data_IF_654029016628
#
_entry.id   IF_654029016628
#
_cell.length_a   1.000
_cell.length_b   1.000
_cell.length_c   1.000
_cell.angle_alpha   90.00
_cell.angle_beta   90.00
_cell.angle_gamma   90.00
#
_symmetry.space_group_name_H-M   'P 1'
#
loop_
_entity.id
_entity.type
_entity.pdbx_description
1 polymer ?
#
# COMPACT_ATOMS: atom_id res chain seq x y z
N UNK A 1 -25.79 -0.30 -14.98
CA UNK A 1 -24.91 -1.16 -15.15
C UNK A 1 -23.65 -0.96 -14.47
N UNK A 2 -23.35 -2.49 -13.67
CA UNK A 2 -21.98 -2.87 -13.13
C UNK A 2 -20.57 -3.15 -14.08
N UNK A 3 -19.71 -1.90 -13.97
CA UNK A 3 -18.86 -2.33 -14.98
C UNK A 3 -17.81 -3.73 -13.71
N UNK A 4 -17.63 -5.00 -14.94
CA UNK A 4 -17.02 -5.58 -14.33
C UNK A 4 -15.70 -5.24 -15.01
N UNK A 5 -15.05 -4.86 -14.22
CA UNK A 5 -13.47 -4.42 -14.74
C UNK A 5 -12.72 -6.04 -14.75
N UNK A 6 -12.18 -6.09 -16.18
CA UNK A 6 -11.61 -7.13 -16.23
C UNK A 6 -10.49 -7.42 -15.94
N UNK A 7 -10.03 -8.20 -15.24
CA UNK A 7 -8.58 -8.80 -14.92
C UNK A 7 -7.72 -8.96 -16.43
N UNK A 8 -6.72 -7.82 -16.48
CA UNK A 8 -5.34 -7.96 -17.36
C UNK A 8 -4.36 -7.41 -16.43
N UNK A 9 -3.46 -8.93 -16.95
CA UNK A 9 -1.91 -9.05 -16.05
C UNK A 9 -1.31 -8.55 -16.63
N UNK A 10 -1.26 -6.81 -17.18
CA UNK A 10 -0.65 -5.78 -17.56
C UNK A 10 -1.05 -4.63 -16.38
N UNK A 11 -2.74 -5.04 -16.13
CA UNK A 11 -2.83 -3.58 -15.42
C UNK A 11 -3.25 -3.84 -13.73
N UNK A 12 -2.47 -3.46 -13.40
CA UNK A 12 -2.76 -3.35 -11.99
C UNK A 12 -4.03 -2.66 -11.22
N UNK A 13 -4.59 -1.81 -11.90
CA UNK A 13 -5.83 -1.34 -12.00
C UNK A 13 -7.18 -2.46 -11.85
N UNK A 14 -7.47 -2.46 -10.26
CA UNK A 14 -8.58 -3.71 -10.29
C UNK A 14 -8.22 -4.99 -9.41
N UNK A 15 -7.03 -4.74 -9.18
CA UNK A 15 -6.10 -6.01 -8.61
C UNK A 15 -6.87 -5.74 -7.02
N UNK A 16 -7.25 -7.28 -6.38
CA UNK A 16 -8.09 -6.97 -4.93
C UNK A 16 -6.99 -7.05 -3.87
N UNK A 17 -7.00 -6.37 -2.61
CA UNK A 17 -6.18 -6.34 -1.79
C UNK A 17 -6.19 -7.32 -0.80
N UNK A 18 -4.98 -7.48 -0.87
CA UNK A 18 -4.10 -8.81 -0.22
C UNK A 18 -3.01 -8.78 0.89
N UNK A 19 -2.98 -9.21 1.88
CA UNK A 19 -1.92 -9.19 2.63
C UNK A 19 -0.97 -10.00 2.24
N UNK A 20 0.49 -9.00 1.95
CA UNK A 20 1.36 -10.08 1.59
C UNK A 20 1.97 -10.46 0.13
N UNK A 21 1.55 -9.78 -1.04
CA UNK A 21 1.56 -10.67 -2.08
C UNK A 21 1.92 -9.67 -3.04
N UNK A 22 2.68 -10.54 -4.00
CA UNK A 22 2.75 -9.34 -5.76
C UNK A 22 2.64 -9.99 -6.67
N UNK A 23 2.30 -9.42 -7.35
CA UNK A 23 0.92 -9.67 -8.70
C UNK A 23 1.50 -10.66 -9.72
N UNK A 24 2.47 -11.20 -10.16
CA UNK A 24 3.08 -11.75 -10.90
C UNK A 24 3.91 -13.05 -10.18
N UNK A 25 4.02 -13.12 -9.30
CA UNK A 25 4.57 -14.26 -8.25
C UNK A 25 4.07 -15.21 -7.65
N UNK A 26 4.19 -16.32 -8.54
CA UNK A 26 3.77 -17.57 -8.66
C UNK A 26 4.41 -18.90 -7.59
N UNK A 27 4.29 -18.78 -6.20
CA UNK A 27 5.81 -19.77 -5.60
C UNK A 27 5.27 -20.73 -4.95
N UNK A 28 5.81 -22.09 -5.23
CA UNK A 28 5.06 -23.29 -4.76
C UNK A 28 4.29 -22.73 -3.64
N UNK A 29 3.07 -23.71 -2.51
CA UNK A 29 2.64 -23.68 -1.99
C UNK A 29 3.20 -23.56 -0.26
N UNK A 30 4.29 -24.52 0.03
CA UNK A 30 5.08 -24.56 0.49
C UNK A 30 5.85 -23.53 1.17
N UNK A 31 5.81 -21.92 0.53
CA UNK A 31 6.47 -21.80 0.30
C UNK A 31 5.72 -20.46 2.11
N UNK A 32 4.32 -20.71 1.91
CA UNK A 32 3.23 -20.24 2.92
C UNK A 32 3.09 -20.99 3.91
N UNK A 33 3.45 -22.22 3.97
CA UNK A 33 2.91 -22.97 4.63
C UNK A 33 3.18 -23.00 6.50
N UNK A 34 4.00 -21.86 6.34
CA UNK A 34 4.50 -21.72 8.06
C UNK A 34 4.44 -19.95 7.79
N UNK A 35 3.79 -19.58 7.32
CA UNK A 35 4.07 -18.04 7.53
C UNK A 35 3.10 -17.57 8.20
N UNK A 36 3.34 -16.88 9.84
CA UNK A 36 2.10 -16.36 10.53
C UNK A 36 1.35 -15.60 9.73
N UNK A 37 0.23 -14.85 10.30
CA UNK A 37 0.03 -14.03 9.98
C UNK A 37 0.15 -12.78 10.87
N UNK A 38 1.52 -11.71 9.68
CA UNK A 38 2.11 -10.87 10.40
C UNK A 38 1.45 -9.62 10.08
N UNK A 39 0.36 -8.96 10.89
CA UNK A 39 -0.36 -7.82 11.26
C UNK A 39 -1.74 -7.85 10.99
N UNK A 40 -2.36 -8.54 12.53
CA UNK A 40 -3.95 -7.93 12.11
C UNK A 40 -4.56 -6.68 12.13
N UNK A 41 -5.05 -6.39 10.91
CA UNK A 41 -6.03 -5.42 10.77
C UNK A 41 -7.09 -5.06 11.33
N UNK A 42 -7.10 -3.91 12.68
CA UNK A 42 -7.88 -4.24 13.69
C UNK A 42 -8.86 -3.40 13.02
N UNK A 43 -9.21 -2.98 12.61
CA UNK A 43 -10.34 -1.86 11.36
C UNK A 43 -10.93 -3.23 10.13
N UNK A 44 -10.02 -4.05 10.13
CA UNK A 44 -11.03 -4.72 8.90
C UNK A 44 -12.07 -6.03 9.85
N UNK A 45 -13.35 -5.72 9.27
CA UNK A 45 -14.56 -6.38 9.49
C UNK A 45 -14.15 -7.81 9.63
N UNK A 46 -13.87 -9.25 10.48
CA UNK A 46 -14.32 -10.30 10.51
C UNK A 46 -14.72 -11.01 9.49
N UNK A 47 -14.57 -11.79 8.15
CA UNK A 47 -15.13 -12.45 7.70
C UNK A 47 -15.38 -12.04 6.45
N UNK A 48 -14.83 -11.01 5.60
CA UNK A 48 -14.59 -10.63 4.55
C UNK A 48 -12.93 -11.67 4.04
N UNK A 49 -13.49 -12.66 3.13
CA UNK A 49 -12.01 -13.26 2.43
C UNK A 49 -11.26 -13.00 1.75
N UNK A 50 -10.90 -11.23 2.28
CA UNK A 50 -9.10 -10.69 2.67
C UNK A 50 -8.44 -11.38 2.95
N UNK A 51 -8.37 -12.56 4.34
CA UNK A 51 -7.38 -13.05 5.00
C UNK A 51 -7.11 -14.33 4.31
N UNK A 52 -7.79 -14.66 3.08
CA UNK A 52 -7.45 -15.91 2.39
C UNK A 52 -5.50 -16.20 1.74
N UNK A 53 -4.66 -16.91 1.78
CA UNK A 53 -3.63 -16.35 0.91
C UNK A 53 -4.45 -16.98 -0.81
N UNK A 54 -3.53 -15.65 -1.34
CA UNK A 54 -3.97 -15.79 -2.67
C UNK A 54 -3.72 -14.76 -3.48
N UNK A 55 -3.88 -14.34 -4.57
CA UNK A 55 -3.94 -13.47 -5.45
C UNK A 55 -4.03 -11.96 -4.92
N UNK A 56 -3.23 -10.78 -5.10
CA UNK A 56 -3.56 -9.57 -4.83
C UNK A 56 -2.34 -8.53 -3.92
N UNK A 57 -2.93 -7.20 -3.65
CA UNK A 57 -1.42 -6.64 -3.04
C UNK A 57 -2.15 -5.55 -2.04
N UNK A 58 -1.30 -5.56 -0.44
CA UNK A 58 -1.69 -4.79 0.27
C UNK A 58 -0.99 -3.31 -0.01
N UNK A 59 -1.13 -2.09 0.82
CA UNK A 59 -0.68 -1.26 0.56
C UNK A 59 0.91 -0.86 0.49
N UNK A 60 2.00 -1.29 1.21
CA UNK A 60 3.32 -1.75 0.97
C UNK A 60 3.84 -2.22 0.27
N UNK A 61 3.08 -3.64 0.00
CA UNK A 61 3.50 -4.06 -1.11
C UNK A 61 2.92 -3.66 -2.37
N UNK A 62 1.85 -3.14 -2.50
CA UNK A 62 2.13 -2.22 -3.63
C UNK A 62 3.22 -1.00 -4.03
N UNK A 63 3.25 -0.32 -2.60
CA UNK A 63 4.63 0.64 -3.39
C UNK A 63 5.88 -0.18 -3.57
N UNK A 64 6.04 -0.98 -3.22
CA UNK A 64 7.21 -1.94 -3.16
C UNK A 64 7.43 -2.12 -4.65
N UNK A 65 6.39 -3.03 -5.25
CA UNK A 65 5.78 -3.57 -6.61
C UNK A 65 6.66 -2.30 -7.10
N UNK A 66 5.24 -1.42 -7.30
CA UNK A 66 5.86 -0.08 -8.07
C UNK A 66 7.24 0.51 -8.52
N UNK A 67 7.69 0.50 -7.25
CA UNK A 67 9.28 1.01 -7.24
C UNK A 67 10.30 0.13 -7.55
N UNK A 68 9.45 -1.01 -6.99
CA UNK A 68 11.30 -2.37 -7.83
C UNK A 68 10.86 -2.77 -9.39
N UNK A 69 9.80 -2.74 -9.61
CA UNK A 69 9.75 -3.31 -11.29
C UNK A 69 9.25 -1.97 -12.07
N UNK A 70 8.91 -0.89 -11.49
CA UNK A 70 8.17 0.32 -12.12
C UNK A 70 9.36 1.13 -12.33
N UNK A 71 10.23 1.12 -11.32
CA UNK A 71 11.71 2.88 -11.50
C UNK A 71 12.61 1.79 -10.62
N UNK A 72 12.80 0.50 -10.46
CA UNK A 72 14.19 -0.30 -10.44
C UNK A 72 14.63 0.17 -8.98
N UNK A 73 14.00 1.00 -8.04
CA UNK A 73 14.38 1.39 -6.80
C UNK A 73 13.89 0.15 -5.51
N UNK A 74 14.93 -0.16 -5.49
CA UNK A 74 14.59 -1.62 -4.46
C UNK A 74 14.72 -1.54 -2.88
N UNK A 75 13.32 -1.10 -2.90
CA UNK A 75 12.71 -1.93 -1.01
C UNK A 75 11.77 -2.98 -1.17
N UNK A 76 11.98 -3.12 0.72
CA UNK A 76 10.70 -4.24 1.09
C UNK A 76 9.06 -3.77 1.24
N UNK A 77 8.63 -4.81 1.03
CA UNK A 77 6.74 -4.22 1.34
C UNK A 77 6.63 -4.50 3.20
N UNK A 78 7.11 -4.20 3.94
CA UNK A 78 6.85 -4.08 4.73
C UNK A 78 6.58 -2.34 5.83
N UNK A 79 5.53 -2.09 6.11
CA UNK A 79 5.38 -0.88 5.87
C UNK A 79 5.89 0.04 7.00
N UNK A 80 5.90 -0.61 8.23
CA UNK A 80 6.98 -0.29 9.29
C UNK A 80 8.83 0.12 8.88
N UNK A 81 9.03 -1.00 8.19
CA UNK A 81 10.34 -0.76 7.42
C UNK A 81 10.40 0.39 6.73
N UNK A 82 9.28 0.16 5.93
CA UNK A 82 9.05 1.63 4.38
C UNK A 82 9.01 2.96 5.73
N UNK A 83 8.35 2.85 6.45
CA UNK A 83 8.19 4.29 7.98
C UNK A 83 9.80 4.49 8.29
N UNK A 84 10.27 3.45 8.75
CA UNK A 84 11.52 3.47 9.69
C UNK A 84 12.41 3.85 8.62
N UNK A 85 12.43 3.62 7.41
CA UNK A 85 13.61 3.79 6.34
C UNK A 85 14.71 2.59 6.23
N UNK A 86 14.29 1.58 7.05
CA UNK A 86 14.75 0.33 7.11
C UNK A 86 14.53 -0.71 6.05
N UNK A 87 13.65 -0.49 5.02
CA UNK A 87 13.18 -1.40 3.87
C UNK A 87 13.92 -1.14 2.70
N UNK A 88 14.88 -0.39 2.70
CA UNK A 88 15.89 0.00 1.55
C UNK A 88 16.33 1.45 1.37
N UNK A 89 16.74 1.65 -0.03
CA UNK A 89 16.44 2.93 -0.43
C UNK A 89 15.77 3.71 -0.61
N UNK A 90 15.13 3.94 0.61
CA UNK A 90 14.07 4.92 1.07
C UNK A 90 14.02 6.61 0.29
N UNK A 91 15.32 6.96 0.42
CA UNK A 91 15.37 8.48 -0.17
C UNK A 91 15.32 9.31 0.32
N UNK A 92 14.70 10.38 0.92
CA UNK A 92 15.19 11.73 1.76
C UNK A 92 13.81 11.86 2.23
N UNK A 93 14.28 11.64 3.57
CA UNK A 93 12.74 11.80 4.16
C UNK A 93 11.79 13.12 4.38
N UNK A 94 10.27 13.03 4.42
CA UNK A 94 9.91 14.32 4.35
C UNK A 94 9.25 14.32 5.89
N UNK A 95 8.60 15.57 6.23
CA UNK A 95 7.79 15.35 7.30
C UNK A 95 6.46 15.93 7.15
N UNK A 96 5.70 15.68 8.36
CA UNK A 96 4.29 15.49 7.73
C UNK A 96 3.89 16.92 6.90
N UNK A 97 3.87 17.91 7.09
CA UNK A 97 3.30 18.90 6.52
C UNK A 97 3.89 19.15 4.74
N UNK A 98 5.09 17.67 3.95
CA UNK A 98 5.36 18.00 3.33
C UNK A 98 6.96 19.21 3.11
N UNK A 99 7.31 19.75 2.06
CA UNK A 99 6.17 19.18 0.44
C UNK A 99 6.08 18.10 -0.05
N UNK A 100 5.28 17.63 -0.57
CA UNK A 100 5.48 15.96 -1.24
C UNK A 100 5.06 16.54 -2.26
N UNK A 101 5.54 15.81 -3.96
CA UNK A 101 6.24 15.91 -5.22
C UNK A 101 5.43 14.45 -5.45
N UNK A 102 4.71 14.54 -6.27
CA UNK A 102 4.11 12.82 -7.56
C UNK A 102 5.47 12.35 -7.23
N UNK A 103 4.69 10.88 -6.70
CA UNK A 103 5.49 9.43 -6.60
C UNK A 103 6.25 9.62 -4.97
N UNK A 104 5.98 10.89 -4.35
CA UNK A 104 6.34 10.72 -2.66
C UNK A 104 5.88 9.42 -2.26
N UNK A 105 5.88 8.46 -0.74
CA UNK A 105 5.22 7.57 -0.04
C UNK A 105 4.83 8.41 1.05
N UNK A 106 3.99 8.46 1.59
CA UNK A 106 3.27 9.37 2.36
C UNK A 106 2.27 8.31 3.69
N UNK A 107 3.04 8.61 4.85
CA UNK A 107 2.49 6.80 5.49
C UNK A 107 1.62 7.76 6.57
N UNK A 108 0.22 7.14 6.60
CA UNK A 108 -0.66 7.58 7.34
C UNK A 108 -0.57 6.60 8.87
N UNK A 109 -1.11 7.63 9.86
CA UNK A 109 -1.73 6.28 10.70
C UNK A 109 -2.65 5.99 11.22
N UNK A 110 -3.36 4.75 12.04
CA UNK A 110 -4.77 4.43 11.97
C UNK A 110 -5.44 5.43 12.94
N UNK A 111 -6.45 5.80 13.10
CA UNK A 111 -7.18 6.84 13.97
C UNK A 111 -7.25 6.25 15.45
N UNK A 112 -6.68 5.20 15.87
CA UNK A 112 -6.38 4.83 17.18
C UNK A 112 -4.95 5.41 18.04
N UNK A 113 -4.05 5.47 16.76
CA UNK A 113 -2.86 5.83 17.11
C UNK A 113 -1.99 6.43 16.47
N UNK A 114 -1.54 8.01 16.94
CA UNK A 114 -0.70 8.78 16.14
C UNK A 114 0.54 8.93 15.51
N UNK A 115 0.95 7.49 15.96
CA UNK A 115 2.50 7.50 16.34
C UNK A 115 2.73 6.53 15.30
N UNK A 116 2.12 5.03 14.85
CA UNK A 116 2.94 4.16 13.90
C UNK A 116 2.29 4.26 12.73
N UNK A 117 3.05 4.33 11.94
CA UNK A 117 2.34 3.74 10.43
C UNK A 117 1.86 2.49 10.40
N UNK A 118 0.23 2.55 9.65
CA UNK A 118 -0.18 1.28 9.88
C UNK A 118 -0.55 1.39 8.18
N UNK A 119 -0.38 2.71 6.98
CA UNK A 119 -1.03 2.56 5.77
C UNK A 119 0.01 3.46 5.11
N UNK A 120 0.65 3.19 4.04
CA UNK A 120 1.00 3.89 2.93
C UNK A 120 0.55 4.53 1.61
N UNK A 121 0.73 5.11 1.07
CA UNK A 121 -0.28 5.74 -0.29
C UNK A 121 1.32 6.28 -1.28
N UNK A 122 0.77 6.48 -2.63
CA UNK A 122 2.04 7.30 -3.17
C UNK A 122 1.58 8.26 -3.68
N UNK A 123 1.88 9.69 -3.15
CA UNK A 123 1.42 10.75 -3.72
C UNK A 123 1.34 10.97 -5.21
N UNK A 124 -0.02 11.57 -5.74
CA UNK A 124 -0.06 11.92 -7.03
C UNK A 124 -0.24 13.72 -6.93
N UNK A 125 -1.00 13.94 -6.68
CA UNK A 125 -0.84 15.89 -6.46
C UNK A 125 -1.83 15.86 -4.89
N UNK A 126 -2.31 17.02 -4.83
CA UNK A 126 -2.70 17.64 -3.65
C UNK A 126 -4.13 17.22 -3.38
N UNK A 127 -5.12 16.94 -4.39
CA UNK A 127 -6.74 16.42 -4.71
C UNK A 127 -6.15 14.47 -4.59
N UNK A 128 -5.66 14.08 -5.08
CA UNK A 128 -4.89 12.80 -5.39
C UNK A 128 -3.69 12.32 -4.66
N UNK A 129 -4.29 11.26 -4.72
CA UNK A 129 -3.21 9.12 -4.10
C UNK A 129 -3.63 8.35 -5.03
N UNK A 130 -3.21 7.13 -4.52
CA UNK A 130 -2.72 5.87 -5.10
C UNK A 130 -2.35 5.08 -4.30
N UNK A 131 -2.98 4.25 -4.20
CA UNK A 131 -2.93 3.04 -2.66
C UNK A 131 -3.73 2.01 -3.03
N UNK A 132 -3.55 0.80 -2.51
CA UNK A 132 -4.04 -0.59 -2.37
C UNK A 132 -4.97 -0.34 -0.93
N UNK A 133 -5.84 -0.73 -1.33
CA UNK A 133 -6.87 -0.91 0.32
C UNK A 133 -7.92 -1.80 0.26
N UNK A 134 -8.28 -2.35 1.35
CA UNK A 134 -9.67 -3.16 1.39
C UNK A 134 -10.98 -2.80 0.63
N UNK A 135 -11.25 -1.50 1.52
CA UNK A 135 -12.12 -0.60 1.16
C UNK A 135 -11.63 0.99 1.60
N UNK A 136 -12.23 1.66 1.02
CA UNK A 136 -12.18 3.34 0.53
C UNK A 136 -13.52 4.08 -0.40
N UNK A 137 -13.79 4.96 -0.04
CA UNK A 137 -14.39 5.42 -1.02
C UNK A 137 -15.01 4.99 -2.21
N UNK A 138 -15.91 3.88 -1.21
CA UNK A 138 -16.28 2.61 -2.07
C UNK A 138 -15.50 1.93 -3.58
N UNK A 139 -14.41 2.02 -2.96
CA UNK A 139 -13.67 1.35 -4.73
C UNK A 139 -12.62 0.85 -3.56
N UNK A 140 -12.52 -0.58 -3.77
CA UNK A 140 -11.93 -1.95 -3.35
C UNK A 140 -9.94 -1.66 -4.11
N UNK A 141 -9.04 -2.21 -3.23
CA UNK A 141 -7.82 -2.56 -4.27
C UNK A 141 -6.86 -1.64 -4.83
N UNK A 142 -6.45 -1.46 -5.65
CA UNK A 142 -5.66 -0.74 -5.95
C UNK A 142 -6.37 0.58 -6.51
N UNK A 143 -6.22 1.66 -6.15
CA UNK A 143 -7.02 2.86 -6.93
C UNK A 143 -6.50 4.29 -6.36
N UNK A 144 -6.74 4.55 -7.81
CA UNK A 144 -6.62 6.48 -7.67
C UNK A 144 -7.50 6.90 -6.42
N UNK A 145 -7.59 7.78 -5.67
CA UNK A 145 -8.32 8.21 -4.55
C UNK A 145 -8.30 9.69 -4.40
N UNK A 146 -9.43 9.85 -3.61
CA UNK A 146 -9.55 11.59 -3.76
C UNK A 146 -8.57 11.40 -1.78
N UNK A 147 -7.81 12.83 -1.63
CA UNK A 147 -6.99 12.72 -0.73
C UNK A 147 -7.56 13.99 0.22
N UNK A 148 -8.47 13.49 0.83
CA UNK A 148 -9.14 14.01 2.00
C UNK A 148 -9.69 13.06 3.28
N UNK A 149 -10.57 13.94 4.34
CA UNK A 149 -10.96 12.68 5.27
C UNK A 149 -9.25 12.20 5.66
N UNK A 150 -9.41 11.41 6.05
CA UNK A 150 -8.40 10.21 6.96
C UNK A 150 -7.19 10.33 5.92
N UNK A 151 -7.13 10.42 4.06
CA UNK A 151 -5.70 10.52 3.47
C UNK A 151 -5.15 11.98 3.77
N UNK A 152 -5.79 12.90 4.12
CA UNK A 152 -5.39 14.06 5.11
C UNK A 152 -4.75 14.48 6.22
N UNK A 153 -6.09 13.83 7.20
CA UNK A 153 -5.26 14.16 8.35
C UNK A 153 -4.34 13.37 9.06
N UNK A 154 -4.31 12.57 8.90
CA UNK A 154 -3.51 11.28 9.85
C UNK A 154 -2.16 11.27 9.34
N UNK A 155 -1.96 11.76 7.49
CA UNK A 155 -0.47 12.06 7.81
C UNK A 155 1.08 11.86 8.51
N UNK A 156 1.44 11.30 8.78
CA UNK A 156 2.94 11.32 9.51
C UNK A 156 4.08 11.66 8.98
N UNK A 157 3.89 11.61 7.85
CA UNK A 157 4.94 12.51 7.13
C UNK A 157 5.74 11.55 5.74
N UNK A 158 6.61 11.19 5.34
CA UNK A 158 6.96 10.63 3.97
C UNK A 158 8.00 10.69 3.47
N UNK A 159 8.47 9.20 2.55
CA UNK A 159 9.51 8.85 2.38
C UNK A 159 9.78 9.68 0.77
N UNK A 160 10.99 10.43 -0.02
CA UNK A 160 11.19 10.36 -1.32
C UNK A 160 12.06 9.24 -2.17
N UNK A 161 11.62 8.28 -2.12
CA UNK A 161 12.79 7.45 -2.89
C UNK A 161 13.19 7.92 -4.14
N UNK A 162 14.40 8.09 -4.22
CA UNK A 162 15.46 8.79 -4.91
C UNK A 162 16.05 7.57 -5.57
N UNK A 163 16.40 7.87 -7.62
CA UNK A 163 17.14 6.82 -8.15
C UNK A 163 18.15 7.56 -8.18
#
# INVERSE_FOLDING_TARGET
MAMRYIYSPDNPLGLQYRHHHIPAWQPPTSTYAKAAAQNPDPDAPPGLGAWDPGPGLDCSNFTAWVYNYGLGIKFGGNVHEQWDGSAGPMGLRIPQGGPYQPGDLMFLHPKATANQASHVVIFIDDGHIIDSRVNAQNRLGVQVRERQGWYRDAVLGGWRPIS
#
